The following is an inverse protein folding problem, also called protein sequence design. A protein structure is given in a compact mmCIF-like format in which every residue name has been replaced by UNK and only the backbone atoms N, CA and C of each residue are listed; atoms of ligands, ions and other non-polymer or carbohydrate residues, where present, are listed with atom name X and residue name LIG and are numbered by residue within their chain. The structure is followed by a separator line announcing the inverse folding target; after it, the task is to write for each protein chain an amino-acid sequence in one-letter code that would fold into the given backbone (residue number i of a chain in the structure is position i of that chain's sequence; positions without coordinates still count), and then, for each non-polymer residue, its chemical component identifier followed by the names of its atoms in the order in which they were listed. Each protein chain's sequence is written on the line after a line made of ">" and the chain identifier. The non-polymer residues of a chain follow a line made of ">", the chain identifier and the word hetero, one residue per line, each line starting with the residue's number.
data_IF_380810893905
#
_entry.id   IF_380810893905
#
_cell.length_a   1.000
_cell.length_b   1.000
_cell.length_c   1.000
_cell.angle_alpha   90.00
_cell.angle_beta   90.00
_cell.angle_gamma   90.00
#
_symmetry.space_group_name_H-M   'P 1'
#
loop_
_entity.id
_entity.type
_entity.pdbx_description
1 polymer ?
#
# COMPACT_ATOMS: atom_id res chain seq x y z
N UNK A 1 -3.85 -11.10 -16.14
CA UNK A 1 -4.60 -11.30 -14.87
C UNK A 1 -4.84 -10.13 -13.48
N UNK A 2 -5.77 -9.91 -13.36
CA UNK A 2 -5.43 -8.76 -12.20
C UNK A 2 -5.02 -9.07 -10.56
N UNK A 3 -4.47 -10.14 -10.24
CA UNK A 3 -3.77 -10.54 -9.19
C UNK A 3 -2.84 -9.64 -8.93
N UNK A 4 -2.50 -8.81 -7.45
CA UNK A 4 -1.49 -8.00 -6.97
C UNK A 4 -1.23 -6.53 -8.00
N UNK A 5 -2.47 -6.42 -8.76
CA UNK A 5 -2.93 -5.08 -9.60
C UNK A 5 -3.11 -3.90 -8.48
N UNK A 6 -3.98 -4.24 -7.51
CA UNK A 6 -4.43 -3.36 -6.51
C UNK A 6 -5.69 -2.33 -7.68
N UNK A 7 -5.61 -2.58 -8.89
CA UNK A 7 -6.62 -1.34 -9.16
C UNK A 7 -8.15 -1.96 -9.45
N UNK A 8 -8.69 -3.49 -9.18
CA UNK A 8 -10.20 -3.64 -8.86
C UNK A 8 -10.65 -3.88 -9.61
N UNK A 9 -10.35 -3.64 -10.80
CA UNK A 9 -10.89 -4.10 -12.05
C UNK A 9 -11.50 -5.11 -12.41
N UNK A 10 -11.72 -6.45 -11.84
CA UNK A 10 -12.51 -7.74 -11.78
C UNK A 10 -13.72 -7.56 -12.60
N UNK A 11 -14.27 -6.56 -12.05
CA UNK A 11 -15.88 -6.01 -12.55
C UNK A 11 -15.90 -5.79 -13.76
N UNK A 12 -14.83 -5.18 -14.21
CA UNK A 12 -14.37 -4.80 -15.90
C UNK A 12 -14.10 -5.88 -16.78
N UNK A 13 -13.27 -6.79 -16.65
CA UNK A 13 -13.14 -8.15 -17.22
C UNK A 13 -15.15 -8.83 -17.06
N UNK A 14 -15.31 -9.24 -16.24
CA UNK A 14 -17.04 -9.59 -16.10
C UNK A 14 -17.59 -8.65 -17.37
N UNK A 15 -18.15 -7.17 -17.74
CA UNK A 15 -18.52 -6.82 -17.87
C UNK A 15 -18.32 -6.85 -19.60
N UNK A 16 -16.91 -6.60 -19.64
CA UNK A 16 -16.25 -6.88 -21.50
C UNK A 16 -17.09 -8.45 -21.90
N UNK A 17 -16.78 -9.61 -21.04
CA UNK A 17 -17.28 -11.02 -20.97
C UNK A 17 -19.03 -11.00 -21.53
N UNK A 18 -19.15 -9.76 -20.51
CA UNK A 18 -20.99 -10.08 -21.10
C UNK A 18 -21.42 -9.49 -22.95
N UNK A 19 -20.54 -8.16 -22.69
CA UNK A 19 -20.45 -7.63 -23.86
C UNK A 19 -19.78 -8.46 -25.51
N UNK A 20 -19.62 -9.69 -25.11
CA UNK A 20 -18.83 -11.04 -25.99
C UNK A 20 -17.22 -10.06 -26.91
N UNK A 21 -16.53 -9.21 -25.27
CA UNK A 21 -15.57 -9.10 -25.80
C UNK A 21 -14.57 -9.05 -24.82
N UNK A 22 -13.15 -9.24 -25.30
CA UNK A 22 -11.71 -9.67 -24.52
C UNK A 22 -11.08 -8.44 -23.60
N UNK A 23 -11.38 -8.60 -22.53
CA UNK A 23 -10.46 -8.10 -21.79
C UNK A 23 -9.01 -7.95 -21.25
N UNK A 24 -8.57 -9.54 -21.91
CA UNK A 24 -7.26 -9.96 -21.61
C UNK A 24 -6.61 -10.41 -23.02
N UNK A 25 -5.17 -9.94 -23.12
CA UNK A 25 -4.69 -9.44 -22.57
C UNK A 25 -4.63 -7.71 -21.64
N UNK A 26 -4.22 -7.52 -21.27
CA UNK A 26 -4.30 -5.64 -21.04
C UNK A 26 -2.51 -5.01 -20.67
N UNK A 27 -2.04 -4.16 -20.91
CA UNK A 27 -1.19 -3.57 -20.25
C UNK A 27 -0.83 -2.61 -18.88
N UNK A 28 -0.33 -3.27 -18.40
CA UNK A 28 0.39 -2.50 -17.00
C UNK A 28 1.48 -1.90 -16.68
N UNK A 29 1.21 -0.86 -16.17
CA UNK A 29 2.61 0.20 -15.15
C UNK A 29 1.76 -0.23 -13.94
N UNK A 30 2.44 -0.93 -13.12
CA UNK A 30 2.53 -0.66 -12.06
C UNK A 30 3.80 -1.43 -10.90
N UNK A 31 3.84 -1.36 -9.99
CA UNK A 31 4.59 -1.81 -8.78
C UNK A 31 4.18 -3.43 -8.88
N UNK A 32 4.82 -4.64 -8.88
CA UNK A 32 4.25 -5.97 -8.57
C UNK A 32 3.53 -6.32 -7.31
N UNK A 33 2.68 -6.47 -6.93
CA UNK A 33 1.84 -6.52 -5.77
C UNK A 33 2.42 -5.99 -4.41
N UNK A 34 2.04 -4.78 -4.84
CA UNK A 34 2.56 -3.74 -4.39
C UNK A 34 1.57 -1.89 -4.50
N UNK A 35 0.94 -2.26 -2.93
CA UNK A 35 -0.37 -0.86 -3.42
C UNK A 35 0.69 0.38 -3.02
N UNK A 36 1.29 0.70 -3.55
CA UNK A 36 2.37 1.99 -3.21
C UNK A 36 2.06 3.17 -4.40
N UNK A 37 1.28 4.18 -4.03
CA UNK A 37 1.23 5.28 -4.70
C UNK A 37 2.93 5.76 -5.31
N UNK A 38 3.19 6.31 -6.30
CA UNK A 38 4.57 6.69 -6.88
C UNK A 38 4.60 7.33 -8.07
N UNK A 39 5.72 7.11 -8.36
CA UNK A 39 6.07 7.57 -10.27
C UNK A 39 6.07 6.03 -10.98
N UNK A 40 5.43 6.14 -12.37
CA UNK A 40 5.21 4.94 -13.06
C UNK A 40 5.69 5.52 -13.77
N UNK A 41 6.37 6.82 -14.71
CA UNK A 41 6.58 7.03 -15.93
C UNK A 41 8.25 6.49 -15.73
N UNK A 42 8.75 7.03 -14.42
CA UNK A 42 10.08 7.07 -13.72
C UNK A 42 11.28 8.04 -14.85
N UNK A 43 10.83 9.25 -15.06
CA UNK A 43 11.38 10.00 -15.59
C UNK A 43 12.35 10.73 -14.94
N UNK A 44 13.58 11.11 -14.83
CA UNK A 44 14.29 11.96 -14.25
C UNK A 44 14.06 13.44 -14.38
N UNK A 45 14.28 13.98 -13.64
CA UNK A 45 14.01 15.70 -13.56
C UNK A 45 14.90 16.49 -14.66
N UNK A 46 14.58 16.98 -15.24
CA UNK A 46 14.75 17.86 -16.34
C UNK A 46 14.14 18.80 -17.17
N UNK A 47 15.16 19.56 -18.30
CA UNK A 47 14.81 20.29 -19.46
C UNK A 47 13.83 19.23 -20.40
N UNK A 48 14.41 17.75 -20.95
CA UNK A 48 13.44 17.05 -21.71
C UNK A 48 12.36 16.19 -20.62
N UNK A 49 11.91 16.62 -19.39
CA UNK A 49 10.98 15.52 -18.39
C UNK A 49 9.98 15.53 -19.08
N UNK A 50 9.06 16.69 -19.70
CA UNK A 50 7.72 16.55 -20.21
C UNK A 50 7.94 15.86 -21.80
N UNK A 51 9.05 16.10 -22.27
CA UNK A 51 8.95 15.50 -23.79
C UNK A 51 8.80 13.68 -23.69
N UNK A 52 9.64 13.36 -22.57
CA UNK A 52 9.93 12.10 -22.28
C UNK A 52 8.86 11.29 -21.80
N UNK A 53 8.29 12.22 -20.67
CA UNK A 53 6.73 12.17 -20.66
C UNK A 53 5.39 11.29 -21.20
N UNK A 54 5.60 12.49 -22.38
CA UNK A 54 4.41 12.46 -23.76
C UNK A 54 4.94 11.26 -24.66
N UNK A 55 6.41 11.31 -24.72
CA UNK A 55 6.77 10.04 -25.56
C UNK A 55 6.54 8.21 -25.01
N UNK A 56 6.90 8.36 -24.01
CA UNK A 56 6.23 7.53 -22.84
C UNK A 56 4.77 6.94 -22.88
N UNK A 57 4.11 7.96 -22.97
CA UNK A 57 2.43 7.72 -23.24
C UNK A 57 1.99 7.22 -24.61
N UNK A 58 2.93 8.24 -25.59
CA UNK A 58 2.87 7.82 -26.77
C UNK A 58 2.95 6.49 -27.37
N UNK A 59 4.00 6.43 -26.58
CA UNK A 59 4.88 4.58 -27.18
C UNK A 59 3.76 3.81 -26.17
N UNK A 60 3.13 4.00 -25.11
CA UNK A 60 2.39 2.83 -24.17
C UNK A 60 0.65 2.54 -25.35
N UNK A 61 0.06 3.90 -25.93
CA UNK A 61 -0.55 3.71 -26.48
C UNK A 61 -0.30 2.99 -28.26
N UNK A 62 0.96 3.23 -28.90
CA UNK A 62 1.32 2.53 -29.87
C UNK A 62 1.26 0.68 -29.54
N UNK A 63 2.16 0.85 -28.69
CA UNK A 63 2.00 -0.76 -28.16
C UNK A 63 0.64 -1.96 -27.63
N UNK A 64 -0.01 -0.79 -27.37
CA UNK A 64 -1.54 -1.14 -26.86
C UNK A 64 -2.08 -1.68 -28.64
N UNK A 65 -2.05 -0.35 -29.77
CA UNK A 65 -2.50 -0.91 -30.75
C UNK A 65 -2.04 -2.21 -31.79
N UNK A 66 -0.29 -2.08 -31.50
CA UNK A 66 0.15 -3.14 -32.35
C UNK A 66 0.11 -4.64 -31.19
N UNK A 67 -0.14 -4.92 -30.06
CA UNK A 67 0.02 -5.90 -29.41
C UNK A 67 -1.47 -6.70 -29.41
N UNK A 68 -2.67 -5.44 -29.89
CA UNK A 68 -4.01 -5.86 -29.95
C UNK A 68 -4.56 -5.53 -28.62
N UNK A 69 -4.05 -5.19 -27.60
CA UNK A 69 -4.38 -5.07 -26.07
C UNK A 69 -5.64 -4.52 -26.02
N UNK A 70 -6.58 -4.68 -25.03
CA UNK A 70 -8.17 -4.05 -24.83
C UNK A 70 -7.71 -2.93 -23.69
N UNK A 71 -6.77 -2.63 -23.10
CA UNK A 71 -6.73 -1.51 -22.48
C UNK A 71 -4.96 -1.63 -21.77
N UNK A 72 -4.99 -0.44 -21.06
CA UNK A 72 -3.66 0.15 -20.59
C UNK A 72 -3.97 0.74 -19.43
N UNK A 73 -3.34 0.23 -18.37
CA UNK A 73 -3.60 0.28 -16.61
C UNK A 73 -2.21 1.18 -16.25
N UNK A 74 -2.76 2.19 -15.14
CA UNK A 74 -1.59 2.91 -14.55
C UNK A 74 -1.92 2.78 -13.52
N UNK A 75 -1.36 1.77 -11.92
CA UNK A 75 -2.21 1.34 -10.72
C UNK A 75 -0.81 2.67 -9.84
N UNK A 76 -2.02 3.61 -9.31
CA UNK A 76 -0.97 4.41 -8.31
C UNK A 76 -0.21 5.47 -8.79
N UNK A 77 -0.14 6.26 -9.64
CA UNK A 77 0.10 6.88 -10.13
C UNK A 77 0.67 8.22 -9.06
N UNK A 78 1.94 8.96 -9.37
CA UNK A 78 1.99 10.21 -8.54
C UNK A 78 0.56 10.98 -8.72
N UNK A 79 0.50 12.11 -8.30
CA UNK A 79 -0.45 13.00 -8.51
C UNK A 79 -0.43 13.70 -9.63
N UNK A 80 0.99 14.33 -9.82
CA UNK A 80 1.11 15.18 -11.09
C UNK A 80 0.98 13.88 -12.16
N UNK A 81 1.63 12.61 -12.40
CA UNK A 81 1.08 11.90 -13.29
C UNK A 81 -0.06 11.61 -13.84
N UNK A 82 -1.01 11.64 -12.30
CA UNK A 82 -2.39 11.15 -12.79
C UNK A 82 -2.94 12.26 -13.32
N UNK A 83 -2.58 13.76 -13.27
CA UNK A 83 -3.24 14.75 -13.66
C UNK A 83 -2.84 14.48 -15.35
N UNK A 84 -1.82 14.34 -15.57
CA UNK A 84 -0.80 14.15 -17.36
C UNK A 84 -1.59 13.10 -17.80
N UNK A 85 -1.94 11.72 -17.18
CA UNK A 85 -2.86 11.41 -17.91
C UNK A 85 -3.68 10.75 -17.90
N UNK A 86 -4.72 12.38 -17.02
CA UNK A 86 -6.25 12.33 -17.27
C UNK A 86 -6.08 13.22 -18.75
N UNK A 87 -4.90 14.55 -18.53
CA UNK A 87 -4.69 15.59 -20.38
C UNK A 87 -4.32 14.76 -20.96
N UNK A 88 -4.21 13.18 -21.40
CA UNK A 88 -3.87 12.75 -22.19
C UNK A 88 -5.30 11.32 -22.50
N UNK A 89 -5.96 11.62 -21.72
CA UNK A 89 -7.30 10.94 -22.15
C UNK A 89 -7.59 10.12 -21.82
N UNK A 90 -6.45 9.67 -20.19
CA UNK A 90 -7.01 7.93 -19.63
C UNK A 90 -7.76 9.08 -18.38
N UNK A 91 -8.37 7.56 -18.24
CA UNK A 91 -10.41 7.56 -17.18
C UNK A 91 -9.08 7.74 -16.14
N UNK A 92 -9.72 8.18 -14.89
CA UNK A 92 -9.34 8.12 -13.73
C UNK A 92 -10.09 7.62 -12.76
N UNK A 93 -9.83 6.57 -12.29
CA UNK A 93 -10.55 5.89 -10.83
C UNK A 93 -10.17 6.31 -9.92
N UNK A 94 -10.90 6.59 -8.71
CA UNK A 94 -10.60 6.82 -7.30
C UNK A 94 -10.64 5.42 -6.33
N UNK A 95 -9.63 5.29 -5.70
CA UNK A 95 -9.72 4.66 -3.79
C UNK A 95 -9.27 5.12 -2.82
N UNK A 96 -9.78 4.74 -1.78
CA UNK A 96 -9.35 5.14 -0.44
C UNK A 96 -8.24 4.36 0.06
N UNK A 97 -6.87 4.42 0.22
CA UNK A 97 -6.38 3.51 1.24
C UNK A 97 -6.31 4.95 2.28
N UNK A 98 -5.67 3.89 3.52
CA UNK A 98 -5.20 4.71 5.02
C UNK A 98 -4.04 5.18 5.45
N UNK A 99 -3.35 6.24 5.35
CA UNK A 99 -2.05 6.71 5.47
C UNK A 99 -1.88 7.00 7.19
N UNK A 100 -1.02 6.54 7.39
CA UNK A 100 -0.37 8.11 8.65
C UNK A 100 0.95 8.91 7.94
N UNK A 101 0.45 10.24 8.64
CA UNK A 101 1.34 11.14 8.16
C UNK A 101 1.84 12.05 9.72
N UNK A 102 2.79 11.91 10.11
CA UNK A 102 3.03 12.95 11.01
C UNK A 102 2.80 14.37 11.11
N UNK A 103 1.84 14.77 12.32
CA UNK A 103 1.59 15.79 12.27
C UNK A 103 2.86 16.42 13.20
N UNK A 104 3.81 16.16 13.24
CA UNK A 104 4.98 16.91 14.48
C UNK A 104 4.86 16.70 15.54
N UNK A 105 4.79 14.75 15.77
CA UNK A 105 4.35 14.19 17.08
C UNK A 105 5.84 14.02 17.68
N UNK A 106 6.99 14.46 16.79
CA UNK A 106 8.86 13.93 18.05
C UNK A 106 8.56 12.79 18.30
N UNK A 107 7.67 12.13 19.21
CA UNK A 107 7.37 10.59 19.44
C UNK A 107 6.61 9.55 19.38
N UNK A 108 6.56 8.61 19.67
CA UNK A 108 5.22 7.20 20.10
C UNK A 108 4.49 8.34 21.24
N UNK A 109 4.91 8.92 22.38
CA UNK A 109 4.11 9.44 23.50
C UNK A 109 3.41 10.74 23.16
N UNK A 110 3.80 11.79 21.89
CA UNK A 110 3.48 12.84 21.30
C UNK A 110 2.47 12.34 20.15
N UNK A 111 2.67 11.12 19.28
CA UNK A 111 1.85 10.21 18.77
C UNK A 111 0.00 10.13 19.79
N UNK A 112 0.62 9.44 20.81
CA UNK A 112 -0.32 9.09 21.40
C UNK A 112 -1.23 10.40 22.16
N UNK A 113 -0.54 11.23 22.29
CA UNK A 113 -0.97 12.57 22.49
C UNK A 113 -1.54 13.70 21.77
N UNK A 114 -1.67 12.84 20.81
CA UNK A 114 -2.92 13.73 19.53
C UNK A 114 -4.34 12.74 19.74
N UNK A 115 -4.46 11.94 20.36
CA UNK A 115 -5.59 10.75 20.75
C UNK A 115 -6.52 11.47 21.74
N UNK A 116 -7.61 11.00 21.63
CA UNK A 116 -8.70 11.00 22.61
C UNK A 116 -7.74 9.70 23.67
N UNK A 117 -8.56 10.38 24.96
CA UNK A 117 -8.28 9.57 26.60
C UNK A 117 -8.47 8.18 26.20
N UNK A 118 -9.77 7.53 25.74
CA UNK A 118 -10.23 6.48 25.05
C UNK A 118 -9.55 5.86 24.73
N UNK A 119 -8.71 6.00 23.27
CA UNK A 119 -8.24 5.57 22.23
C UNK A 119 -6.75 5.58 22.60
N UNK A 120 -6.18 6.48 23.62
CA UNK A 120 -5.22 6.17 23.86
C UNK A 120 -4.72 5.14 24.78
N UNK A 121 -5.59 5.29 25.67
CA UNK A 121 -6.01 3.99 26.70
C UNK A 121 -5.54 2.53 26.09
N UNK A 122 -6.62 2.65 25.05
CA UNK A 122 -6.70 1.16 24.22
C UNK A 122 -5.45 0.85 23.66
N UNK A 123 -4.64 1.83 22.73
CA UNK A 123 -3.43 1.34 22.49
C UNK A 123 -2.46 0.95 23.27
N UNK A 124 -2.54 2.21 24.01
CA UNK A 124 -1.37 1.46 25.53
C UNK A 124 -1.78 -0.02 25.95
N UNK A 125 -2.94 0.03 26.31
CA UNK A 125 -3.13 -1.75 26.29
C UNK A 125 -3.07 -2.73 25.59
N UNK A 126 -3.39 -2.42 23.69
CA UNK A 126 -3.15 -3.65 23.20
C UNK A 126 -1.59 -3.48 23.10
N UNK A 127 -0.24 -2.65 22.87
CA UNK A 127 1.03 -3.07 23.51
C UNK A 127 1.62 -3.18 24.61
N UNK A 128 0.92 -2.87 25.70
CA UNK A 128 1.72 -3.70 26.82
C UNK A 128 1.25 -5.34 26.60
N UNK A 129 0.29 -5.65 26.03
CA UNK A 129 -0.30 -6.90 26.17
C UNK A 129 1.12 -7.53 25.36
N UNK A 130 1.20 -7.55 24.68
CA UNK A 130 2.35 -7.89 23.71
C UNK A 130 3.58 -8.09 24.14
N UNK A 131 3.65 -7.38 25.02
CA UNK A 131 4.67 -6.66 26.18
C UNK A 131 5.15 -8.05 27.19
N UNK A 132 4.03 -7.82 27.69
CA UNK A 132 3.84 -8.62 29.05
C UNK A 132 3.47 -10.10 28.32
N UNK A 133 3.43 -10.50 27.30
CA UNK A 133 3.45 -12.32 26.43
C UNK A 133 4.40 -12.77 26.62
N UNK A 134 6.01 -12.59 26.88
CA UNK A 134 6.90 -12.63 27.06
C UNK A 134 7.58 -12.64 25.68
N UNK A 135 7.13 -12.17 24.44
CA UNK A 135 7.63 -12.30 23.18
C UNK A 135 8.53 -11.06 23.33
N UNK A 136 9.88 -11.16 22.33
CA UNK A 136 10.94 -10.64 22.34
C UNK A 136 10.54 -9.44 21.10
N UNK A 137 11.00 -7.97 20.34
CA UNK A 137 10.51 -7.62 19.15
C UNK A 137 11.71 -7.01 18.91
N UNK A 138 12.56 -7.13 17.66
CA UNK A 138 13.53 -6.48 17.27
C UNK A 138 13.16 -5.96 15.63
N UNK A 139 13.88 -5.14 14.93
CA UNK A 139 13.70 -4.60 14.24
C UNK A 139 15.07 -4.53 13.34
N UNK A 140 14.77 -4.84 12.40
CA UNK A 140 16.10 -5.72 11.94
C UNK A 140 16.49 -5.28 10.04
N UNK A 141 17.20 -4.65 9.29
CA UNK A 141 16.86 -3.88 7.85
C UNK A 141 17.53 -5.60 7.08
N UNK A 142 17.33 -5.19 5.48
CA UNK A 142 17.71 -5.75 4.82
C UNK A 142 19.16 -6.77 4.89
N UNK A 143 20.15 -5.72 4.74
CA UNK A 143 21.46 -6.18 5.18
C UNK A 143 21.51 -6.33 6.51
N UNK A 144 21.23 -6.38 7.73
CA UNK A 144 21.38 -6.85 8.58
C UNK A 144 20.48 -8.15 9.22
N UNK A 145 19.71 -8.77 8.19
CA UNK A 145 19.12 -10.54 7.98
C UNK A 145 19.94 -11.31 7.32
N UNK A 146 20.46 -12.81 7.67
CA UNK A 146 21.20 -13.46 6.96
C UNK A 146 20.58 -14.21 5.73
N UNK A 147 21.29 -14.78 4.41
CA UNK A 147 20.76 -15.35 3.69
C UNK A 147 19.57 -16.63 4.44
N UNK A 148 19.98 -17.31 5.38
CA UNK A 148 19.97 -18.27 5.81
C UNK A 148 18.98 -18.25 7.04
N UNK A 149 18.29 -17.22 7.50
CA UNK A 149 16.93 -16.43 8.20
C UNK A 149 15.93 -16.48 7.47
N UNK A 150 16.29 -16.49 6.41
CA UNK A 150 14.66 -16.07 4.95
C UNK A 150 13.40 -17.47 5.34
N UNK A 151 14.12 -18.99 5.31
CA UNK A 151 13.31 -19.84 4.95
C UNK A 151 12.05 -19.90 6.06
N UNK A 152 12.80 -19.62 7.32
CA UNK A 152 12.06 -19.44 8.69
C UNK A 152 10.92 -18.29 8.63
N UNK A 153 11.34 -16.97 8.31
CA UNK A 153 10.67 -15.85 8.00
C UNK A 153 10.03 -15.91 6.88
N UNK A 154 10.05 -16.66 6.05
CA UNK A 154 9.02 -16.47 4.82
C UNK A 154 7.81 -18.22 5.06
N UNK A 155 8.15 -18.91 5.84
CA UNK A 155 7.07 -19.92 6.28
C UNK A 155 6.13 -18.78 6.81
N UNK A 156 6.36 -17.70 7.95
CA UNK A 156 5.20 -17.19 8.55
C UNK A 156 4.55 -16.37 7.28
N UNK A 157 5.37 -15.38 6.40
CA UNK A 157 4.79 -14.87 5.48
C UNK A 157 3.48 -15.98 4.69
N UNK A 158 3.87 -16.95 4.65
CA UNK A 158 3.42 -17.95 3.43
C UNK A 158 2.41 -18.27 4.17
N UNK A 159 2.33 -18.94 5.55
CA UNK A 159 1.26 -19.14 6.46
C UNK A 159 0.19 -18.69 6.20
N UNK A 160 0.39 -16.80 6.18
CA UNK A 160 -0.68 -15.85 6.39
C UNK A 160 -1.56 -16.16 4.84
N UNK A 161 -0.95 -16.23 3.36
CA UNK A 161 -1.31 -16.31 2.57
C UNK A 161 -2.18 -17.72 2.86
N UNK A 162 -1.81 -19.03 2.70
CA UNK A 162 -2.22 -20.15 3.33
C UNK A 162 -3.74 -20.40 4.26
N UNK A 163 -3.61 -19.70 5.33
CA UNK A 163 -4.96 -19.30 6.25
C UNK A 163 -6.09 -18.61 5.31
N UNK A 164 -5.76 -17.82 4.40
CA UNK A 164 -6.78 -16.72 3.68
C UNK A 164 -6.58 -17.44 1.96
N UNK A 165 -6.39 -19.18 1.85
CA UNK A 165 -6.26 -19.52 0.45
C UNK A 165 -5.89 -18.46 -0.71
N UNK A 166 -5.12 -18.13 -0.61
CA UNK A 166 -4.36 -17.32 -1.67
C UNK A 166 -2.81 -17.33 -1.66
N UNK A 167 -2.24 -17.12 -2.93
CA UNK A 167 -0.66 -17.82 -3.34
C UNK A 167 0.13 -16.53 -2.64
N UNK A 168 1.64 -17.54 -2.25
CA UNK A 168 2.05 -16.66 -1.12
C UNK A 168 3.33 -16.68 -2.93
N UNK A 169 3.42 -14.73 -3.05
CA UNK A 169 3.70 -14.45 -4.39
C UNK A 169 5.53 -14.46 -4.30
N UNK A 170 5.63 -14.49 -3.11
CA UNK A 170 7.47 -14.49 -3.01
C UNK A 170 8.18 -15.84 -2.57
N UNK A 171 9.60 -16.11 -3.05
CA UNK A 171 10.06 -17.13 -2.24
C UNK A 171 10.89 -16.70 -1.35
N UNK A 172 11.38 -17.75 -0.76
CA UNK A 172 12.24 -17.31 0.57
C UNK A 172 13.84 -16.62 -0.46
N UNK A 173 14.05 -17.15 -1.76
CA UNK A 173 15.06 -17.02 -2.30
C UNK A 173 15.18 -15.14 -2.75
N UNK A 174 13.70 -15.19 -3.34
CA UNK A 174 13.42 -13.85 -3.73
C UNK A 174 13.00 -12.40 -2.53
N UNK A 175 13.05 -12.91 -1.31
CA UNK A 175 13.02 -12.29 -0.06
C UNK A 175 14.76 -11.91 0.41
N UNK A 176 15.84 -12.84 0.05
CA UNK A 176 16.94 -12.92 0.14
C UNK A 176 17.53 -11.97 -0.77
N UNK A 177 17.33 -12.12 -1.58
CA UNK A 177 17.63 -10.91 -2.80
C UNK A 177 17.44 -9.95 -2.77
N UNK A 178 15.88 -9.50 -2.45
CA UNK A 178 15.48 -7.89 -2.25
C UNK A 178 16.05 -7.79 -0.61
N UNK A 179 16.33 -7.96 0.15
CA UNK A 179 17.61 -7.77 1.46
C UNK A 179 18.50 -7.23 0.81
N UNK A 180 19.44 -7.89 -0.01
CA UNK A 180 20.78 -7.62 -0.64
C UNK A 180 20.92 -6.53 -1.13
N UNK A 181 19.75 -6.37 -2.24
CA UNK A 181 19.54 -5.46 -3.19
C UNK A 181 19.18 -4.00 -2.54
N UNK A 182 18.27 -4.02 -1.55
CA UNK A 182 17.62 -2.57 -1.20
C UNK A 182 18.43 -2.42 0.32
N UNK A 183 19.33 -3.41 0.86
CA UNK A 183 19.92 -3.18 2.20
C UNK A 183 18.97 -2.44 3.16
N UNK A 184 19.27 -1.15 3.95
CA UNK A 184 18.62 -0.78 4.65
C UNK A 184 17.09 -0.03 4.39
N UNK A 185 17.03 0.01 2.99
CA UNK A 185 15.34 0.41 2.58
C UNK A 185 14.39 -0.77 2.59
N UNK A 186 15.00 -2.12 3.24
CA UNK A 186 13.80 -3.38 3.64
C UNK A 186 14.43 -2.82 5.29
N UNK A 187 12.75 -3.33 5.67
CA UNK A 187 12.62 -3.27 7.03
C UNK A 187 11.90 -4.58 7.53
N UNK A 188 12.31 -5.07 8.49
CA UNK A 188 11.60 -6.45 8.92
C UNK A 188 11.27 -5.98 10.85
N UNK A 189 9.70 -5.88 11.31
CA UNK A 189 9.82 -5.70 12.41
C UNK A 189 9.63 -7.11 13.01
N UNK A 190 10.22 -8.33 13.84
CA UNK A 190 10.16 -9.68 14.26
C UNK A 190 10.27 -9.78 15.65
N UNK A 191 8.63 -10.72 15.42
CA UNK A 191 8.48 -10.76 17.07
C UNK A 191 9.19 -12.62 17.83
N UNK A 192 9.99 -12.74 18.22
CA UNK A 192 10.62 -14.18 18.96
C UNK A 192 9.71 -14.67 19.96
N UNK A 193 9.60 -15.60 20.37
CA UNK A 193 9.38 -16.57 21.06
C UNK A 193 10.56 -17.53 21.50
N UNK A 194 10.97 -17.17 22.54
CA UNK A 194 12.52 -17.90 23.08
C UNK A 194 13.05 -18.30 22.05
N UNK A 195 13.78 -16.59 21.49
CA UNK A 195 14.64 -16.93 20.42
C UNK A 195 14.20 -17.04 19.00
N UNK A 196 13.09 -18.03 18.74
CA UNK A 196 12.44 -18.48 17.76
C UNK A 196 11.41 -17.71 17.23
N UNK A 197 11.59 -17.53 15.56
CA UNK A 197 10.69 -16.35 15.30
C UNK A 197 9.24 -17.23 14.94
N UNK A 198 8.40 -16.20 15.43
CA UNK A 198 7.18 -16.37 15.68
C UNK A 198 5.90 -15.38 14.48
N UNK A 199 6.54 -14.18 14.47
CA UNK A 199 5.95 -13.39 13.55
C UNK A 199 6.67 -12.66 12.73
N UNK A 200 6.59 -11.78 11.53
CA UNK A 200 7.46 -10.82 10.92
C UNK A 200 6.31 -9.66 10.05
N UNK A 201 6.33 -8.35 10.48
CA UNK A 201 5.99 -7.31 9.31
C UNK A 201 7.31 -6.81 8.12
N UNK A 202 7.35 -7.65 7.33
CA UNK A 202 8.37 -6.53 6.45
C UNK A 202 7.54 -5.02 5.70
N UNK A 203 8.08 -4.44 5.54
CA UNK A 203 8.36 -3.15 5.43
C UNK A 203 9.21 -2.35 4.04
N UNK A 204 9.31 -1.70 3.48
CA UNK A 204 10.01 -1.15 2.67
C UNK A 204 9.88 0.44 2.80
N UNK A 205 11.18 1.27 2.76
CA UNK A 205 11.32 2.65 3.22
C UNK A 205 11.88 3.56 1.58
N UNK A 206 11.54 4.43 1.43
CA UNK A 206 11.63 5.68 0.76
C UNK A 206 12.67 6.69 2.18
N UNK A 207 13.20 7.60 1.18
CA UNK A 207 13.93 8.86 2.34
C UNK A 207 12.81 9.77 3.19
N UNK A 208 11.24 9.42 2.83
CA UNK A 208 10.26 10.48 3.08
C UNK A 208 9.17 9.51 4.23
N UNK A 209 9.36 8.30 3.45
CA UNK A 209 7.96 7.31 3.69
C UNK A 209 8.43 5.75 3.87
N UNK A 210 7.68 5.23 4.93
CA UNK A 210 7.89 3.34 5.05
C UNK A 210 6.39 2.40 4.23
N UNK A 211 6.36 1.86 4.05
CA UNK A 211 6.02 0.95 2.72
C UNK A 211 5.77 -0.46 4.07
N UNK A 212 4.41 -0.81 4.30
CA UNK A 212 4.15 -1.88 5.06
C UNK A 212 3.54 -3.02 4.11
N UNK A 213 3.98 -3.99 4.02
CA UNK A 213 3.70 -5.26 2.62
C UNK A 213 3.18 -6.49 3.48
N UNK A 214 3.94 -6.89 4.04
CA UNK A 214 3.88 -8.55 3.97
C UNK A 214 3.64 -8.17 5.80
N UNK A 215 2.64 -9.65 6.22
CA UNK A 215 2.60 -10.10 7.47
C UNK A 215 2.26 -11.45 7.67
N UNK A 216 3.32 -12.18 8.56
CA UNK A 216 3.35 -13.40 8.80
C UNK A 216 3.30 -13.82 10.41
N UNK A 217 2.82 -14.80 10.64
CA UNK A 217 2.68 -15.64 12.10
C UNK A 217 2.27 -16.86 12.09
N UNK A 218 2.95 -17.59 13.18
CA UNK A 218 2.76 -19.18 12.91
C UNK A 218 1.26 -19.14 14.14
N UNK A 219 1.04 -18.16 14.86
CA UNK A 219 0.15 -18.79 15.79
C UNK A 219 -0.86 -17.76 16.15
N UNK A 220 -1.47 -17.80 17.15
CA UNK A 220 -2.67 -16.72 17.52
C UNK A 220 -1.96 -15.63 18.53
N UNK A 221 -1.67 -14.90 18.11
CA UNK A 221 -0.74 -13.66 19.34
C UNK A 221 -1.35 -12.66 19.80
N UNK A 222 -2.07 -12.34 20.77
CA UNK A 222 -3.33 -10.98 20.88
C UNK A 222 -2.34 -10.18 20.44
N UNK A 223 -3.09 -8.88 19.70
CA UNK A 223 -2.38 -7.80 19.53
C UNK A 223 -1.20 -7.51 18.78
N UNK A 224 -0.68 -8.83 18.68
CA UNK A 224 0.80 -8.75 17.93
C UNK A 224 0.44 -8.15 16.66
N UNK A 225 -0.64 -8.44 15.74
CA UNK A 225 -0.42 -8.02 14.35
C UNK A 225 -0.52 -6.33 14.21
N UNK A 226 -1.14 -5.87 15.45
CA UNK A 226 -1.08 -4.47 15.53
C UNK A 226 -0.04 -3.89 16.18
N UNK A 227 0.86 -4.11 17.14
CA UNK A 227 2.07 -4.03 17.11
C UNK A 227 2.85 -4.07 16.08
N UNK A 228 3.16 -5.25 15.30
CA UNK A 228 4.02 -5.39 14.23
C UNK A 228 3.67 -4.64 13.08
N UNK A 229 2.14 -4.39 12.37
CA UNK A 229 2.31 -4.03 11.64
C UNK A 229 1.53 -2.32 11.59
N UNK A 230 1.77 -2.12 12.53
CA UNK A 230 1.10 -0.91 13.17
C UNK A 230 2.27 0.29 13.73
N UNK A 231 2.20 0.09 14.77
CA UNK A 231 2.82 0.65 16.37
C UNK A 231 4.14 0.83 15.94
N UNK A 232 5.02 -0.42 15.40
CA UNK A 232 6.42 -0.48 15.21
C UNK A 232 6.91 0.65 14.08
N UNK A 233 5.88 0.11 13.07
CA UNK A 233 5.93 0.95 11.80
C UNK A 233 5.93 2.79 11.71
N UNK A 234 4.92 3.19 12.69
CA UNK A 234 4.81 4.59 13.12
C UNK A 234 6.32 4.97 14.27
N UNK A 235 6.95 3.60 15.24
CA UNK A 235 7.72 4.39 16.16
C UNK A 235 8.84 4.06 15.18
N UNK A 236 8.83 3.35 14.28
CA UNK A 236 10.22 3.83 13.49
C UNK A 236 9.94 4.28 12.49
N UNK A 237 9.05 5.38 12.43
CA UNK A 237 8.96 6.31 11.39
C UNK A 237 9.77 7.88 11.99
N UNK A 238 8.78 7.80 13.11
CA UNK A 238 9.37 8.58 14.21
C UNK A 238 10.47 9.04 14.58
N UNK A 239 11.19 7.09 15.01
CA UNK A 239 12.70 7.61 14.98
C UNK A 239 13.47 7.91 13.86
N UNK A 240 12.97 7.53 12.25
CA UNK A 240 14.01 7.60 11.62
C UNK A 240 13.71 8.97 10.75
N UNK A 241 12.83 9.73 11.19
CA UNK A 241 12.64 10.78 10.71
C UNK A 241 11.58 10.40 9.55
N UNK A 242 11.01 9.65 8.82
CA UNK A 242 10.05 9.71 8.11
C UNK A 242 8.71 10.14 8.54
N UNK A 243 8.10 11.02 7.55
CA UNK A 243 7.30 11.59 7.73
C UNK A 243 5.48 10.61 7.33
N UNK A 244 5.86 10.00 6.90
CA UNK A 244 4.34 9.13 6.22
C UNK A 244 5.12 7.64 6.50
N UNK A 245 3.83 7.24 6.70
CA UNK A 245 3.88 5.36 6.78
C UNK A 245 2.27 4.90 5.94
N UNK A 246 2.61 4.31 4.79
CA UNK A 246 0.98 3.30 3.64
C UNK A 246 1.47 2.06 4.73
N UNK A 247 0.58 1.65 5.46
CA UNK A 247 0.63 0.52 5.68
C UNK A 247 0.16 -0.93 5.14
N UNK A 248 -0.19 -0.72 3.97
CA UNK A 248 -0.74 -1.30 2.57
C UNK A 248 -2.07 -1.84 2.60
N UNK A 249 -2.78 -2.71 1.84
CA UNK A 249 -4.20 -2.66 1.77
C UNK A 249 -4.66 -3.22 2.88
N UNK A 250 -5.96 -3.17 3.06
CA UNK A 250 -6.95 -3.77 4.31
C UNK A 250 -7.63 -2.48 4.96
N UNK A 251 -8.74 -2.55 5.57
CA UNK A 251 -9.57 -1.23 6.25
C UNK A 251 -9.57 -0.57 7.19
N UNK A 252 -11.18 -0.39 7.65
CA UNK A 252 -11.05 0.91 8.11
C UNK A 252 -10.38 0.71 9.85
N UNK A 253 -10.29 -0.64 10.20
CA UNK A 253 -9.44 -0.75 11.31
C UNK A 253 -7.96 0.16 11.45
N UNK A 254 -7.53 0.30 10.75
CA UNK A 254 -6.52 1.22 10.45
C UNK A 254 -6.57 3.09 11.15
N UNK A 255 -8.12 3.43 11.12
CA UNK A 255 -8.91 4.54 11.70
C UNK A 255 -8.28 4.63 13.07
N UNK A 256 -8.63 4.04 13.98
CA UNK A 256 -8.65 4.14 15.25
C UNK A 256 -7.34 4.07 15.70
N UNK A 257 -6.18 3.81 15.00
CA UNK A 257 -4.62 4.03 15.15
C UNK A 257 -4.47 4.80 14.39
N UNK A 258 -4.92 6.13 14.01
CA UNK A 258 -4.20 7.47 13.16
C UNK A 258 -3.88 7.55 11.85
N UNK A 259 -4.24 6.36 11.24
CA UNK A 259 -4.34 6.40 10.11
C UNK A 259 -5.37 7.06 9.04
N UNK A 260 -5.12 8.01 8.08
CA UNK A 260 -6.53 9.24 7.43
C UNK A 260 -6.60 8.05 6.54
N UNK A 261 -8.26 8.37 5.91
CA UNK A 261 -8.61 8.15 4.89
C UNK A 261 -7.81 9.33 3.71
N UNK A 262 -7.00 8.44 2.77
CA UNK A 262 -6.03 9.04 1.87
C UNK A 262 -6.60 8.98 0.46
N UNK A 263 -6.97 9.98 -0.36
CA UNK A 263 -7.49 9.14 -1.94
C UNK A 263 -5.89 8.98 -2.71
N UNK A 264 -6.64 8.02 -3.30
CA UNK A 264 -5.55 7.48 -4.25
C UNK A 264 -6.02 7.08 -5.81
N UNK A 265 -5.16 6.84 -7.24
CA UNK A 265 -6.01 7.03 -8.09
C UNK A 265 -4.84 5.97 -8.74
N UNK A 266 -6.09 5.19 -9.44
CA UNK A 266 -5.99 4.77 -11.17
C UNK A 266 -6.04 5.47 -12.37
N UNK A 267 -4.94 5.34 -13.29
CA UNK A 267 -5.41 6.14 -14.57
C UNK A 267 -5.86 4.65 -16.05
N UNK A 268 -6.51 4.99 -16.58
CA UNK A 268 -6.90 3.66 -17.44
C UNK A 268 -7.13 4.00 -19.40
N UNK A 269 -6.31 3.97 -19.69
CA UNK A 269 -6.97 3.83 -21.00
C UNK A 269 -7.43 2.64 -21.72
N UNK A 270 -8.71 2.86 -22.68
CA UNK A 270 -9.97 1.79 -22.91
C UNK A 270 -9.95 2.05 -24.19
N UNK A 271 -9.62 1.16 -25.30
CA UNK A 271 -9.43 0.99 -26.53
C UNK A 271 -11.16 1.19 -27.29
N UNK A 272 -11.69 0.17 -26.60
CA UNK A 272 -13.05 0.08 -27.21
C UNK A 272 -13.89 1.69 -26.68
N UNK A 273 -14.41 1.99 -27.64
CA UNK A 273 -15.33 3.09 -27.35
C UNK A 273 -16.78 3.15 -26.65
N UNK A 274 -17.31 1.90 -26.87
CA UNK A 274 -18.72 1.65 -26.03
C UNK A 274 -18.25 1.25 -24.36
N UNK A 275 -17.32 0.53 -24.68
CA UNK A 275 -16.20 0.07 -23.10
C UNK A 275 -15.95 1.39 -22.12
N UNK A 276 -15.65 2.24 -22.67
CA UNK A 276 -14.83 3.48 -22.76
C UNK A 276 -16.16 4.32 -22.10
N UNK A 277 -16.70 4.84 -22.91
CA UNK A 277 -18.36 5.20 -22.47
C UNK A 277 -18.66 4.60 -20.61
N UNK A 278 -18.68 3.30 -21.25
CA UNK A 278 -19.70 2.49 -19.92
C UNK A 278 -18.79 3.03 -18.62
N UNK A 279 -17.27 2.90 -18.69
CA UNK A 279 -16.55 2.58 -17.79
C UNK A 279 -16.28 4.09 -16.90
N UNK A 280 -16.46 5.17 -18.03
CA UNK A 280 -16.30 6.85 -17.61
C UNK A 280 -17.81 7.34 -16.69
N UNK A 281 -18.63 6.47 -17.30
CA UNK A 281 -20.17 6.63 -16.34
C UNK A 281 -19.94 6.10 -15.33
N UNK A 282 -19.71 4.52 -15.10
CA UNK A 282 -18.78 3.92 -14.15
C UNK A 282 -18.26 4.59 -12.61
N UNK A 283 -16.91 5.03 -13.50
CA UNK A 283 -16.38 5.78 -12.84
C UNK A 283 -16.91 7.36 -11.83
N UNK A 284 -17.34 7.97 -12.38
CA UNK A 284 -17.94 9.18 -12.02
C UNK A 284 -18.85 9.11 -10.93
N UNK A 285 -19.61 7.73 -11.46
CA UNK A 285 -20.70 7.72 -10.05
C UNK A 285 -19.73 6.96 -8.51
N UNK A 286 -18.38 6.39 -9.33
CA UNK A 286 -17.81 6.01 -7.50
C UNK A 286 -16.96 6.78 -7.28
N UNK A 287 -16.47 7.73 -7.94
CA UNK A 287 -15.93 8.43 -7.39
C UNK A 287 -16.53 9.95 -6.33
N UNK A 288 -17.85 9.90 -6.70
CA UNK A 288 -18.63 10.82 -5.52
C UNK A 288 -18.99 10.02 -4.77
N UNK A 289 -19.25 8.61 -4.85
CA UNK A 289 -19.43 8.23 -3.69
C UNK A 289 -18.18 8.04 -2.39
N UNK A 290 -17.42 7.54 -3.45
CA UNK A 290 -16.14 7.34 -2.38
C UNK A 290 -15.60 9.46 -1.42
N UNK A 291 -16.01 9.54 -2.30
CA UNK A 291 -15.84 11.11 -1.67
C UNK A 291 -16.74 11.18 -0.37
N UNK A 292 -18.10 10.44 -0.44
CA UNK A 292 -18.19 10.59 0.86
C UNK A 292 -18.48 9.75 1.76
N UNK A 293 -17.67 8.47 1.70
CA UNK A 293 -17.27 7.86 2.04
C UNK A 293 -15.83 8.09 3.25
N UNK A 294 -15.31 9.21 2.35
CA UNK A 294 -13.80 9.50 2.98
C UNK A 294 -14.16 10.02 3.73
N UNK A 295 -14.99 11.17 4.39
CA UNK A 295 -15.65 12.43 5.21
C UNK A 295 -16.11 11.41 6.26
N UNK A 296 -17.44 10.19 5.81
CA UNK A 296 -17.73 9.08 7.16
C UNK A 296 -16.31 8.48 7.77
N UNK A 297 -15.22 8.48 6.96
CA UNK A 297 -14.35 7.43 7.65
C UNK A 297 -13.44 8.77 8.48
N UNK A 298 -13.11 9.66 7.98
CA UNK A 298 -12.19 10.90 8.54
C UNK A 298 -13.11 11.14 9.93
N UNK A 299 -14.61 11.09 9.81
CA UNK A 299 -15.26 10.94 11.68
C UNK A 299 -15.11 10.13 12.19
N UNK A 300 -14.16 9.22 12.04
CA UNK A 300 -14.41 8.00 12.78
C UNK A 300 -12.21 8.10 13.24
N UNK A 301 -11.89 9.20 13.32
CA UNK A 301 -9.99 9.61 13.24
C UNK A 301 -10.41 9.38 15.24
N UNK A 302 -9.24 9.02 15.64
CA UNK A 302 -8.66 9.11 17.24
C UNK A 302 -8.57 10.22 17.36
N UNK A 303 -8.59 11.08 17.12
CA UNK A 303 -7.51 12.61 17.47
C UNK A 303 -8.12 13.34 18.13
N UNK A 304 -8.15 14.06 18.63
CA UNK A 304 -8.87 15.49 19.51
C UNK A 304 -9.22 16.39 18.62
N UNK A 305 -10.34 17.29 18.63
CA UNK A 305 -11.39 18.09 17.38
C UNK A 305 -10.13 19.04 17.51
N UNK A 306 -8.96 19.65 18.85
CA UNK A 306 -8.07 20.28 18.44
C UNK A 306 -7.02 20.44 18.02
N UNK A 307 -6.35 19.12 17.58
CA UNK A 307 -5.17 18.05 17.04
C UNK A 307 -5.30 17.21 15.76
N UNK A 308 -6.53 17.88 14.87
CA UNK A 308 -7.14 16.63 13.76
C UNK A 308 -5.87 17.78 12.80
N UNK A 309 -5.03 16.51 12.19
CA UNK A 309 -4.33 16.68 10.91
C UNK A 309 -5.16 17.69 10.11
N UNK A 310 -4.41 19.08 9.11
CA UNK A 310 -5.11 19.36 8.31
C UNK A 310 -5.39 18.35 6.84
N UNK A 311 -6.98 18.25 5.85
CA UNK A 311 -7.09 17.36 5.04
C UNK A 311 -5.83 17.71 4.02
N UNK A 312 -5.64 16.23 3.71
CA UNK A 312 -4.86 16.22 2.56
C UNK A 312 -5.65 16.19 1.42
#
# INVERSE_FOLDING_TARGET
>A
HSHGDFIYDWSWAAAYRQLGRQYYPKLMSCLPHTPAAGPRLLVAAGPQAAGIRQALVDGARLLLGEAGLSSWHVALPADDEATLLQSQGLLISHDVQFHWTDPGCGDFDGYLASFSAAKRRKVRAERRRVQDSGLSIETRHGDEIEPAEWPLLHALYADTFDRFNNHAVFSAACFADLAQALGRRMVAFIARDRGLPVAVALCFRSDEALYGRYWGCSGNYHSLHFELCFYQGIAYCLQQGLRRFEPGAGGEHKLSRGFTPTVVRSAHWIDDPGMRELLARHLSLQGQALAGYREQAAAHLPFRRDRMPPPL
#
